data_IF_188651754280
#
_entry.id   IF_188651754280
#
_cell.length_a   1.000
_cell.length_b   1.000
_cell.length_c   1.000
_cell.angle_alpha   90.00
_cell.angle_beta   90.00
_cell.angle_gamma   90.00
#
_symmetry.space_group_name_H-M   'P 1'
#
loop_
_entity.id
_entity.type
_entity.pdbx_description
1 polymer ?
#
# COMPACT_ATOMS: atom_id res chain seq x y z
N UNK A 1 -9.56 -40.35 17.27
CA UNK A 1 -8.37 -39.71 17.33
C UNK A 1 -7.46 -40.19 16.17
N UNK A 2 -7.27 -39.33 14.99
CA UNK A 2 -6.02 -39.17 14.32
C UNK A 2 -5.89 -37.74 14.15
N UNK A 3 -4.22 -37.57 13.80
CA UNK A 3 -3.82 -36.27 13.93
C UNK A 3 -3.55 -36.40 12.27
N UNK A 4 -3.78 -35.77 11.64
CA UNK A 4 -3.16 -35.45 10.29
C UNK A 4 -2.23 -34.56 9.94
N UNK A 5 -1.00 -34.62 10.02
CA UNK A 5 0.10 -33.98 9.62
C UNK A 5 0.21 -33.37 8.20
N UNK A 6 0.02 -31.74 8.40
CA UNK A 6 0.46 -31.42 6.94
C UNK A 6 1.78 -30.69 6.52
N UNK A 7 2.74 -31.36 5.49
CA UNK A 7 3.89 -31.20 5.18
C UNK A 7 4.54 -29.44 5.18
N UNK A 8 5.47 -29.66 5.97
CA UNK A 8 6.11 -28.11 6.30
C UNK A 8 7.09 -27.73 5.44
N UNK A 9 6.36 -27.55 4.29
CA UNK A 9 6.98 -27.01 3.40
C UNK A 9 5.87 -26.17 2.01
N UNK A 10 5.04 -25.42 2.34
CA UNK A 10 4.87 -24.34 0.95
C UNK A 10 5.57 -22.72 0.69
N UNK A 11 6.42 -23.00 -0.09
CA UNK A 11 6.97 -21.90 -0.42
C UNK A 11 6.26 -20.79 -0.73
N UNK A 12 6.53 -19.18 -0.55
CA UNK A 12 6.22 -18.49 -0.64
C UNK A 12 5.64 -18.10 -2.43
N UNK A 13 4.10 -18.04 -2.69
CA UNK A 13 3.42 -17.43 -3.49
C UNK A 13 2.62 -18.31 -4.28
N UNK A 14 2.00 -19.42 -3.50
CA UNK A 14 1.15 -20.07 -3.71
C UNK A 14 0.05 -19.71 -3.49
N UNK A 15 -1.06 -18.91 -4.09
CA UNK A 15 -2.60 -18.71 -4.25
C UNK A 15 -3.38 -20.15 -4.21
N UNK A 16 -3.75 -20.36 -3.55
CA UNK A 16 -4.91 -21.73 -3.36
C UNK A 16 -6.72 -21.09 -4.05
N UNK A 17 -6.97 -21.70 -4.76
CA UNK A 17 -7.95 -20.97 -5.47
C UNK A 17 -8.30 -22.38 -5.34
N UNK A 18 -9.29 -22.81 -4.71
CA UNK A 18 -10.28 -23.92 -5.02
C UNK A 18 -11.31 -23.88 -5.48
N UNK A 19 -11.48 -24.42 -6.72
CA UNK A 19 -12.61 -24.19 -7.67
C UNK A 19 -12.55 -25.60 -8.78
N UNK A 20 -13.40 -26.42 -9.20
CA UNK A 20 -13.41 -27.09 -10.27
C UNK A 20 -14.64 -26.55 -11.05
N UNK A 21 -13.79 -26.91 -12.73
CA UNK A 21 -14.65 -26.99 -13.55
C UNK A 21 -14.01 -26.93 -14.79
N UNK A 22 -13.97 -27.34 -16.06
CA UNK A 22 -14.48 -27.85 -16.92
C UNK A 22 -14.88 -26.81 -17.73
N UNK A 23 -13.90 -26.58 -18.67
CA UNK A 23 -13.41 -26.61 -19.90
C UNK A 23 -12.61 -25.94 -20.56
N UNK A 24 -11.55 -27.01 -21.32
CA UNK A 24 -10.56 -26.70 -21.96
C UNK A 24 -10.64 -25.15 -22.85
N UNK A 25 -9.86 -24.45 -22.90
CA UNK A 25 -9.31 -23.45 -24.23
C UNK A 25 -8.33 -22.76 -23.66
N UNK A 26 -6.95 -22.72 -23.61
CA UNK A 26 -6.09 -21.49 -23.46
C UNK A 26 -5.80 -20.61 -24.75
N UNK A 27 -5.51 -19.67 -24.30
CA UNK A 27 -4.94 -18.41 -24.81
C UNK A 27 -3.61 -17.58 -23.52
N UNK A 28 -2.76 -18.40 -24.20
CA UNK A 28 -1.43 -18.14 -23.46
C UNK A 28 -0.89 -16.56 -23.80
N UNK A 29 -0.76 -15.63 -22.76
CA UNK A 29 0.51 -14.90 -22.58
C UNK A 29 1.82 -15.19 -21.84
N UNK A 30 2.50 -15.24 -22.63
CA UNK A 30 4.25 -15.89 -21.94
C UNK A 30 5.14 -14.60 -22.13
N UNK A 31 5.49 -14.71 -20.66
CA UNK A 31 6.86 -14.24 -19.98
C UNK A 31 7.44 -13.24 -21.01
N UNK A 32 7.42 -12.22 -21.11
CA UNK A 32 8.72 -11.41 -21.26
C UNK A 32 9.19 -10.91 -20.51
N UNK A 33 10.96 -11.74 -19.83
CA UNK A 33 11.64 -11.32 -18.92
C UNK A 33 12.73 -10.97 -20.45
N UNK A 34 13.07 -9.15 -20.66
CA UNK A 34 13.98 -8.90 -21.04
C UNK A 34 15.28 -8.71 -19.68
N UNK A 35 15.98 -9.13 -19.92
CA UNK A 35 17.11 -8.32 -19.18
C UNK A 35 18.29 -7.76 -19.74
N UNK A 36 18.41 -6.14 -19.91
CA UNK A 36 19.33 -5.35 -19.87
C UNK A 36 20.85 -5.66 -19.91
N UNK A 37 21.44 -6.34 -20.95
CA UNK A 37 23.14 -6.20 -20.95
C UNK A 37 23.60 -5.87 -22.25
N UNK A 38 24.12 -4.84 -22.83
CA UNK A 38 25.30 -4.73 -23.99
C UNK A 38 24.63 -4.16 -24.85
N UNK A 39 24.61 -2.63 -25.34
CA UNK A 39 24.84 -2.09 -26.64
C UNK A 39 25.86 -1.43 -26.30
N UNK A 40 27.35 -2.41 -27.12
CA UNK A 40 28.40 -0.90 -27.30
C UNK A 40 28.28 -0.28 -28.51
N UNK A 41 29.03 0.59 -27.88
CA UNK A 41 30.12 1.93 -28.76
C UNK A 41 29.01 2.37 -29.75
N UNK A 42 28.27 3.89 -29.21
CA UNK A 42 28.09 4.99 -30.25
C UNK A 42 27.78 6.22 -29.22
N UNK A 43 28.23 6.93 -28.87
CA UNK A 43 27.39 8.12 -27.80
C UNK A 43 28.15 8.23 -27.08
N UNK A 44 29.42 8.46 -26.35
CA UNK A 44 30.21 7.81 -24.72
C UNK A 44 30.03 9.19 -24.48
N UNK A 45 29.76 10.74 -24.90
CA UNK A 45 30.38 12.00 -24.56
C UNK A 45 29.41 12.77 -24.00
N UNK A 46 28.22 12.34 -24.04
CA UNK A 46 27.07 13.50 -24.01
C UNK A 46 26.38 13.34 -22.95
N UNK A 47 26.00 11.82 -22.29
CA UNK A 47 24.94 11.37 -21.61
C UNK A 47 26.04 11.51 -19.81
N UNK A 48 26.86 11.08 -19.85
CA UNK A 48 27.87 11.01 -18.86
C UNK A 48 27.95 12.15 -18.04
N UNK A 49 27.66 13.63 -18.76
CA UNK A 49 27.38 14.79 -17.63
C UNK A 49 26.09 15.13 -17.20
N UNK A 50 25.12 14.40 -17.45
CA UNK A 50 23.94 14.63 -16.73
C UNK A 50 23.51 13.75 -15.55
N UNK A 51 24.32 12.71 -15.48
CA UNK A 51 24.17 11.43 -14.13
C UNK A 51 24.54 11.93 -13.13
N UNK A 52 25.05 12.91 -12.85
CA UNK A 52 25.07 13.62 -11.54
C UNK A 52 24.90 15.01 -10.61
N UNK A 53 23.87 15.23 -10.88
CA UNK A 53 22.84 15.78 -10.07
C UNK A 53 22.67 15.11 -9.02
N UNK A 54 23.56 15.86 -8.18
CA UNK A 54 23.18 15.77 -6.30
C UNK A 54 21.76 15.60 -5.79
N UNK A 55 20.72 14.69 -6.08
CA UNK A 55 19.44 14.42 -5.34
C UNK A 55 19.37 15.12 -4.65
N UNK A 56 18.66 16.45 -4.26
CA UNK A 56 18.16 17.29 -3.04
C UNK A 56 18.13 16.33 -1.84
N UNK A 57 18.26 16.29 -0.44
CA UNK A 57 17.53 15.84 0.44
C UNK A 57 16.73 15.69 0.09
N UNK A 58 15.49 16.16 -0.18
CA UNK A 58 14.20 15.82 -0.22
C UNK A 58 13.70 14.74 -1.38
N UNK A 59 14.61 14.79 -2.42
CA UNK A 59 14.44 13.33 -3.88
C UNK A 59 14.92 12.69 -2.99
N UNK A 60 15.98 12.33 -2.27
CA UNK A 60 16.90 11.66 -1.90
C UNK A 60 15.70 10.87 -0.64
N UNK A 61 15.07 11.77 0.16
CA UNK A 61 13.98 11.33 1.12
C UNK A 61 12.57 10.60 0.65
N UNK A 62 12.32 10.95 -0.78
CA UNK A 62 11.61 10.53 -1.51
C UNK A 62 11.92 8.74 -2.36
N UNK A 63 12.88 8.65 -2.77
CA UNK A 63 13.80 7.56 -3.13
C UNK A 63 14.03 6.31 -2.07
N UNK A 64 14.01 6.52 -0.69
CA UNK A 64 14.67 6.06 -0.03
C UNK A 64 13.40 5.28 0.95
N UNK A 65 12.30 5.84 0.49
CA UNK A 65 10.83 5.73 1.45
C UNK A 65 10.16 4.67 0.69
N UNK A 66 9.39 3.44 1.11
CA UNK A 66 8.70 2.69 1.04
C UNK A 66 7.42 3.58 0.55
N UNK A 67 7.53 3.93 -0.55
CA UNK A 67 6.37 4.97 -1.05
C UNK A 67 5.73 4.43 -2.45
N UNK A 68 5.03 4.18 -2.41
CA UNK A 68 4.22 3.39 -3.71
C UNK A 68 4.07 4.60 -4.64
N UNK A 69 4.25 4.48 -5.95
CA UNK A 69 4.70 5.45 -6.67
C UNK A 69 3.38 5.61 -7.62
N UNK A 70 2.57 4.77 -7.48
CA UNK A 70 0.78 5.24 -7.91
C UNK A 70 0.45 6.38 -7.06
N UNK A 71 0.45 6.59 -5.75
CA UNK A 71 0.32 7.13 -4.52
C UNK A 71 0.84 8.66 -4.69
N UNK A 72 -0.27 9.76 -4.44
CA UNK A 72 0.33 11.17 -4.53
C UNK A 72 0.80 10.97 -3.02
N UNK A 73 1.71 11.63 -2.39
CA UNK A 73 2.50 11.55 -1.17
C UNK A 73 1.76 12.66 -0.26
N UNK A 74 1.17 12.24 0.44
CA UNK A 74 0.60 13.09 1.46
C UNK A 74 0.89 12.79 3.36
N UNK A 75 1.62 13.32 3.31
CA UNK A 75 2.74 12.24 4.59
C UNK A 75 1.82 13.25 5.58
N UNK A 76 1.85 12.45 7.03
CA UNK A 76 1.28 13.19 8.03
C UNK A 76 2.44 13.36 8.93
N UNK A 77 2.33 13.99 10.08
CA UNK A 77 3.95 14.54 10.68
C UNK A 77 3.40 13.84 12.20
N UNK A 78 2.21 12.88 12.73
CA UNK A 78 2.53 12.23 13.74
C UNK A 78 1.31 10.81 13.30
N UNK A 79 0.64 10.66 14.64
CA UNK A 79 0.00 9.26 14.80
C UNK A 79 0.32 7.97 13.91
N UNK A 80 1.65 7.73 13.57
CA UNK A 80 2.55 6.41 13.60
C UNK A 80 3.47 6.07 14.30
N UNK A 81 4.29 4.82 14.19
CA UNK A 81 5.57 4.77 14.72
C UNK A 81 6.35 4.62 13.78
N UNK A 82 7.48 4.84 13.98
CA UNK A 82 8.86 4.67 13.01
C UNK A 82 9.43 2.85 13.39
N UNK A 83 9.03 2.12 14.56
CA UNK A 83 9.23 1.13 14.59
C UNK A 83 8.10 0.26 15.15
N UNK A 84 8.19 -0.97 15.50
CA UNK A 84 7.44 -1.75 15.75
C UNK A 84 7.19 -2.19 14.35
N UNK A 85 7.17 -2.17 13.31
CA UNK A 85 6.61 -3.06 12.18
C UNK A 85 7.21 -4.35 11.91
N UNK A 86 6.15 -5.50 11.97
CA UNK A 86 7.04 -6.71 11.64
C UNK A 86 6.81 -6.93 9.69
N UNK A 87 8.49 -7.52 8.99
CA UNK A 87 8.24 -7.81 8.22
C UNK A 87 8.31 -9.20 8.17
N UNK A 88 7.68 -9.91 6.49
CA UNK A 88 7.27 -8.76 6.09
C UNK A 88 5.55 -8.75 6.57
N UNK A 89 5.20 -7.70 5.84
CA UNK A 89 3.91 -7.18 6.32
C UNK A 89 2.84 -8.62 5.63
N UNK A 90 1.92 -8.71 6.56
CA UNK A 90 0.89 -10.30 5.73
C UNK A 90 0.06 -10.15 5.38
N UNK A 91 0.00 -8.86 4.51
CA UNK A 91 -1.31 -8.24 4.05
C UNK A 91 -1.22 -7.22 3.78
N UNK A 92 -2.71 -6.69 3.10
CA UNK A 92 -3.65 -5.39 3.59
C UNK A 92 -4.59 -5.56 4.16
N UNK A 93 -5.21 -4.39 5.14
CA UNK A 93 -6.45 -4.75 5.93
C UNK A 93 -7.19 -3.30 5.32
N UNK A 94 -8.07 -3.94 4.71
CA UNK A 94 -9.33 -2.59 3.96
C UNK A 94 -9.97 -1.72 4.98
N UNK A 95 -10.25 -0.66 4.97
CA UNK A 95 -11.36 -0.15 6.28
C UNK A 95 -12.60 0.84 5.10
N UNK A 96 -13.53 1.36 5.51
CA UNK A 96 -14.01 2.32 4.99
C UNK A 96 -13.67 3.53 6.26
N UNK A 97 -14.08 4.70 5.51
CA UNK A 97 -13.80 5.96 7.22
C UNK A 97 -14.71 6.27 7.89
N UNK A 98 -16.31 5.48 7.38
CA UNK A 98 -17.40 6.02 8.14
C UNK A 98 -17.28 7.45 8.09
N UNK A 99 -17.53 8.27 7.52
CA UNK A 99 -17.31 10.08 7.90
C UNK A 99 -16.67 11.05 7.33
N UNK A 100 -15.36 10.55 6.87
CA UNK A 100 -14.53 11.43 5.83
C UNK A 100 -14.20 10.77 4.48
N UNK A 101 -15.72 11.33 3.95
CA UNK A 101 -15.68 11.59 2.40
C UNK A 101 -14.95 11.55 1.93
N UNK A 102 -13.95 12.38 1.52
CA UNK A 102 -12.97 12.87 1.09
C UNK A 102 -11.72 12.51 1.29
N UNK A 103 -10.70 12.73 0.62
CA UNK A 103 -9.08 12.06 0.70
C UNK A 103 -8.70 13.38 1.73
N UNK A 104 -8.87 14.83 1.72
CA UNK A 104 -8.39 16.38 2.19
C UNK A 104 -9.31 15.87 3.89
N UNK A 105 -10.64 15.65 4.26
CA UNK A 105 -10.90 15.28 5.10
C UNK A 105 -10.70 14.16 5.73
N UNK A 106 -10.18 12.90 5.18
CA UNK A 106 -8.92 12.42 5.98
C UNK A 106 -8.29 12.51 6.12
N UNK A 107 -7.06 13.43 5.29
CA UNK A 107 -5.73 14.04 5.82
C UNK A 107 -6.17 14.90 7.39
N UNK A 108 -7.13 15.53 7.14
CA UNK A 108 -7.00 16.69 8.48
C UNK A 108 -7.16 15.89 9.57
N UNK A 109 -8.04 14.57 9.53
CA UNK A 109 -8.70 13.69 10.87
C UNK A 109 -7.22 13.23 10.88
N UNK A 110 -6.59 12.44 10.30
CA UNK A 110 -5.45 12.45 10.63
C UNK A 110 -4.22 13.05 11.53
N UNK A 111 -4.28 14.52 10.43
CA UNK A 111 -3.21 15.30 10.88
C UNK A 111 -3.74 15.91 12.62
N UNK A 112 -4.43 15.39 13.13
CA UNK A 112 -4.62 15.96 14.42
C UNK A 112 -3.67 15.44 15.77
N UNK A 113 -3.50 16.20 16.52
CA UNK A 113 -2.91 15.49 17.56
C UNK A 113 -3.36 14.87 18.16
N UNK A 114 -4.73 14.74 18.50
CA UNK A 114 -5.95 13.49 18.47
C UNK A 114 -6.82 14.00 18.34
N UNK A 115 -7.88 12.63 18.05
CA UNK A 115 -9.07 12.76 17.25
C UNK A 115 -9.96 12.16 18.23
N UNK A 116 -11.45 13.31 18.14
CA UNK A 116 -12.08 13.43 19.04
C UNK A 116 -13.43 12.34 18.33
N UNK A 117 -13.28 10.98 18.80
CA UNK A 117 -15.09 9.97 18.45
C UNK A 117 -16.50 10.51 19.29
N UNK A 118 -17.30 10.29 18.48
CA UNK A 118 -18.89 10.25 19.00
C UNK A 118 -19.12 10.36 19.98
N UNK A 119 -18.47 9.57 21.12
CA UNK A 119 -19.21 9.04 22.52
C UNK A 119 -18.26 10.07 23.31
N UNK A 120 -17.23 10.75 23.15
CA UNK A 120 -16.80 11.68 23.49
C UNK A 120 -15.45 11.06 23.30
N UNK A 121 -15.17 9.62 23.32
CA UNK A 121 -13.46 9.54 23.74
C UNK A 121 -12.72 10.07 22.75
N UNK A 122 -11.39 9.70 23.16
CA UNK A 122 -9.97 10.20 21.94
C UNK A 122 -9.14 8.95 21.66
N UNK A 123 -8.86 9.33 20.31
CA UNK A 123 -7.98 8.18 19.42
C UNK A 123 -7.04 9.39 19.08
N UNK A 124 -5.64 8.23 18.30
CA UNK A 124 -4.70 8.66 17.49
C UNK A 124 -5.22 7.90 16.31
N UNK A 125 -5.55 7.99 15.18
CA UNK A 125 -5.83 7.27 14.45
C UNK A 125 -5.06 7.50 13.15
N UNK A 126 -4.32 6.61 12.60
CA UNK A 126 -4.21 6.89 10.68
C UNK A 126 -3.97 5.29 10.38
N UNK A 127 -4.07 5.46 8.90
CA UNK A 127 -4.10 4.55 7.58
C UNK A 127 -2.47 4.72 7.34
N UNK A 128 -2.19 4.00 6.10
CA UNK A 128 -1.09 3.99 5.16
C UNK A 128 -1.71 4.82 4.37
N UNK A 129 -2.34 4.08 3.60
CA UNK A 129 -2.94 4.95 2.01
C UNK A 129 -4.52 5.25 2.65
N UNK A 130 -5.04 6.36 1.80
CA UNK A 130 -6.40 6.46 1.19
C UNK A 130 -6.91 6.44 0.24
N UNK A 131 -8.24 5.93 -0.16
CA UNK A 131 -8.56 6.33 -1.99
C UNK A 131 -9.76 6.71 -1.79
N UNK A 132 -9.49 7.93 -2.72
CA UNK A 132 -10.86 8.24 -3.02
C UNK A 132 -11.82 8.31 -3.88
N UNK A 133 -13.20 8.50 -4.20
CA UNK A 133 -14.04 7.78 -5.01
C UNK A 133 -13.93 7.83 -6.18
N UNK A 134 -13.05 8.35 -7.13
CA UNK A 134 -12.53 8.59 -8.09
C UNK A 134 -11.36 7.54 -8.68
N UNK A 135 -10.54 6.83 -7.42
CA UNK A 135 -9.30 5.84 -7.96
C UNK A 135 -8.26 6.96 -7.18
N UNK A 136 -8.47 7.88 -6.38
CA UNK A 136 -7.12 8.75 -6.44
C UNK A 136 -6.49 7.66 -5.57
N UNK A 137 -5.21 7.58 -5.27
CA UNK A 137 -4.63 7.04 -3.70
C UNK A 137 -3.56 8.45 -3.21
N UNK A 138 -3.98 8.45 -2.13
CA UNK A 138 -3.27 9.56 -0.89
C UNK A 138 -2.41 8.51 -0.38
N UNK A 139 -1.14 8.51 -0.11
CA UNK A 139 -0.05 7.83 1.03
C UNK A 139 0.13 8.77 2.06
N UNK A 140 -0.38 8.73 3.25
CA UNK A 140 -0.37 8.88 4.80
C UNK A 140 1.08 8.70 5.70
N UNK A 141 1.02 8.01 5.65
CA UNK A 141 2.01 6.76 6.47
C UNK A 141 3.23 5.69 5.52
N UNK A 142 4.51 6.29 5.89
CA UNK A 142 5.35 5.21 4.77
C UNK A 142 5.33 3.90 5.03
N UNK A 143 5.21 3.06 4.02
CA UNK A 143 4.94 1.55 4.33
C UNK A 143 5.75 0.90 5.42
N UNK A 144 7.38 1.66 5.66
CA UNK A 144 8.06 1.27 6.70
C UNK A 144 8.04 1.87 8.13
N UNK A 145 6.83 2.37 8.11
CA UNK A 145 6.18 2.80 9.84
C UNK A 145 5.06 2.15 10.38
N UNK A 146 4.42 2.24 11.26
CA UNK A 146 3.39 1.44 11.41
C UNK A 146 2.31 2.79 11.84
N UNK A 147 1.16 2.37 10.60
CA UNK A 147 0.38 3.22 11.16
C UNK A 147 -0.75 2.90 12.87
N UNK A 148 -1.45 3.66 12.58
CA UNK A 148 -2.90 3.03 13.92
C UNK A 148 -3.93 3.19 13.52
N UNK A 149 -4.06 2.02 12.58
CA UNK A 149 -5.75 1.65 12.15
C UNK A 149 -5.91 0.41 12.93
N UNK A 150 -5.85 -0.43 13.05
CA UNK A 150 -5.99 -1.47 14.13
C UNK A 150 -5.67 -2.04 14.85
N UNK A 151 -5.42 -1.89 16.33
CA UNK A 151 -5.08 -1.93 17.72
C UNK A 151 -3.92 -3.00 17.48
N UNK A 152 -3.80 -3.96 18.25
CA UNK A 152 -2.78 -5.04 18.38
C UNK A 152 -2.53 -5.05 17.15
N UNK A 153 -3.00 -5.08 16.25
CA UNK A 153 -3.01 -6.16 14.68
C UNK A 153 -1.96 -4.85 13.65
N UNK A 154 -1.96 -3.22 14.47
CA UNK A 154 -1.19 -2.43 13.17
C UNK A 154 0.33 -2.60 13.17
N UNK A 155 1.22 -3.74 13.81
CA UNK A 155 2.50 -4.19 13.55
C UNK A 155 2.61 -4.95 12.22
N UNK A 156 1.70 -5.78 11.88
CA UNK A 156 1.77 -6.74 10.65
C UNK A 156 1.37 -6.68 9.66
N UNK A 157 0.68 -5.47 9.22
CA UNK A 157 -0.41 -5.50 8.20
C UNK A 157 0.11 -3.85 7.61
N UNK A 158 -0.24 -3.43 5.84
CA UNK A 158 -0.66 -2.44 5.44
C UNK A 158 -2.28 -1.98 6.05
N UNK A 159 -2.46 -0.63 5.68
CA UNK A 159 -3.73 -0.34 6.53
C UNK A 159 -4.52 0.64 4.73
N UNK A 160 -5.41 0.82 4.62
CA UNK A 160 -6.15 0.95 2.93
C UNK A 160 -7.30 1.55 3.46
N UNK A 161 -7.74 2.95 3.67
CA UNK A 161 -9.17 3.54 3.97
C UNK A 161 -9.64 3.82 2.90
N UNK A 162 -11.07 3.17 2.42
CA UNK A 162 -11.60 4.36 1.41
C UNK A 162 -12.73 5.10 1.93
N UNK A 163 -12.53 6.04 1.57
CA UNK A 163 -13.37 7.49 1.78
C UNK A 163 -14.60 6.73 0.92
N UNK A 164 -16.04 6.67 2.27
CA UNK A 164 -17.20 6.45 1.97
C UNK A 164 -17.91 6.48 3.35
N UNK A 165 -19.35 5.88 3.31
CA UNK A 165 -20.12 5.73 4.47
C UNK A 165 -20.31 3.80 4.64
N UNK A 166 -20.10 3.67 5.92
CA UNK A 166 -21.39 1.92 6.24
C UNK A 166 -22.46 1.98 5.44
N UNK A 167 -22.21 0.96 4.01
CA UNK A 167 -23.44 0.67 3.76
C UNK A 167 -23.55 0.90 2.18
N UNK A 168 -22.35 2.07 1.94
CA UNK A 168 -21.77 2.27 0.21
C UNK A 168 -21.63 1.16 -0.08
N UNK A 169 -22.01 1.53 -1.01
CA UNK A 169 -20.99 0.37 -2.51
C UNK A 169 -19.55 1.37 -2.53
N UNK A 170 -18.54 0.61 -2.75
CA UNK A 170 -16.94 1.28 -3.19
C UNK A 170 -17.75 1.22 -4.69
N UNK A 171 -17.48 2.51 -5.55
CA UNK A 171 -16.67 2.34 -6.75
C UNK A 171 -15.68 1.30 -7.31
N UNK A 172 -15.69 0.93 -8.67
CA UNK A 172 -15.07 0.38 -9.51
C UNK A 172 -13.66 0.88 -9.59
N UNK A 173 -13.21 2.51 -9.62
CA UNK A 173 -12.10 2.43 -9.23
C UNK A 173 -11.40 2.69 -7.87
N UNK A 174 -12.46 2.33 -6.72
CA UNK A 174 -11.73 2.12 -5.48
C UNK A 174 -11.17 0.82 -5.29
N UNK A 175 -12.06 -0.27 -5.76
CA UNK A 175 -11.59 -1.36 -5.85
C UNK A 175 -10.70 -2.24 -6.54
N UNK A 176 -10.25 -1.24 -7.94
CA UNK A 176 -9.32 -0.99 -8.72
C UNK A 176 -7.79 -0.72 -8.28
N UNK A 177 -8.23 0.47 -7.56
CA UNK A 177 -6.85 1.16 -7.06
C UNK A 177 -6.88 0.41 -5.89
N UNK A 178 -7.51 -0.35 -5.04
CA UNK A 178 -7.13 -1.44 -3.79
C UNK A 178 -5.78 -2.64 -4.16
N UNK A 179 -6.63 -2.91 -5.52
CA UNK A 179 -5.98 -4.26 -5.89
C UNK A 179 -4.31 -3.59 -6.24
N UNK A 180 -4.09 -2.66 -6.82
CA UNK A 180 -3.10 -2.24 -6.93
C UNK A 180 -1.99 -1.84 -6.11
N UNK A 181 -2.38 -1.68 -4.54
CA UNK A 181 -1.57 -1.64 -3.58
C UNK A 181 -0.64 -2.94 -3.51
#
# INVERSE_FOLDING_TARGET
>A
MEIFSIPNTIQPGTLVLSGRERDGRESGIGAMIIALQELTSHGVSSARNRAARQFSSEERALSTMAMYEMAEPKLISRNFSKTGVIRPPKGLVVHVTDGARTLPALFNFFSLREQKLRDGSSTRSSSHFGIGKEGTIWQFVDTDHQAFAQGPGAPAWISVEHCGVIGEALTDEQIESVGNI
#
